data_IF_653317966987
#
_entry.id   IF_653317966987
#
_cell.length_a   1.000
_cell.length_b   1.000
_cell.length_c   1.000
_cell.angle_alpha   90.00
_cell.angle_beta   90.00
_cell.angle_gamma   90.00
#
_symmetry.space_group_name_H-M   'P 1'
#
loop_
_entity.id
_entity.type
_entity.pdbx_description
1 polymer ?
#
# COMPACT_ATOMS: atom_id res chain seq x y z
N UNK A 1 -12.90 -1.16 4.55
CA UNK A 1 -12.16 -0.60 3.94
C UNK A 1 -11.19 0.34 5.84
N UNK A 2 -11.88 0.38 6.18
CA UNK A 2 -11.29 1.30 7.53
C UNK A 2 -9.81 0.57 8.40
N UNK A 3 -8.92 1.34 8.32
CA UNK A 3 -7.67 1.59 9.59
C UNK A 3 -6.32 1.08 8.22
N UNK A 4 -6.80 0.91 6.57
CA UNK A 4 -5.30 0.84 6.09
C UNK A 4 -5.25 1.92 5.14
N UNK A 5 -5.58 2.57 5.43
CA UNK A 5 -5.44 4.13 4.70
C UNK A 5 -5.45 5.36 5.62
N UNK A 6 -4.51 6.25 5.87
CA UNK A 6 -4.59 7.66 6.35
C UNK A 6 -5.08 8.62 5.60
N UNK A 7 -5.90 8.90 5.49
CA UNK A 7 -6.99 10.50 5.20
C UNK A 7 -6.05 11.64 5.85
N UNK A 8 -5.37 11.67 6.79
CA UNK A 8 -4.79 12.89 7.55
C UNK A 8 -3.45 13.32 7.32
N UNK A 9 -2.69 11.95 6.14
CA UNK A 9 -1.35 12.84 5.50
C UNK A 9 -1.54 13.82 4.73
N UNK A 10 -0.84 14.78 5.02
CA UNK A 10 -0.53 16.03 4.57
C UNK A 10 0.68 15.48 3.08
N UNK A 11 0.59 15.73 1.75
CA UNK A 11 1.48 15.11 0.86
C UNK A 11 1.81 16.77 0.70
N UNK A 12 1.73 17.50 0.92
CA UNK A 12 2.58 18.71 0.73
C UNK A 12 1.63 20.13 1.64
N UNK A 13 2.71 20.66 1.89
CA UNK A 13 2.90 22.30 2.68
C UNK A 13 1.79 23.38 1.98
N UNK A 14 1.64 23.22 0.79
CA UNK A 14 0.67 24.03 0.34
C UNK A 14 -0.79 23.69 0.31
N UNK A 15 -1.29 24.57 0.75
CA UNK A 15 -2.84 24.55 1.84
C UNK A 15 -3.51 23.60 0.16
N UNK A 16 -4.05 24.40 -0.91
CA UNK A 16 -4.66 23.86 -2.16
C UNK A 16 -4.22 22.22 -2.69
N UNK A 17 -2.69 21.80 -2.33
CA UNK A 17 -2.24 20.51 -2.57
C UNK A 17 -2.19 19.03 -1.51
N UNK A 18 -2.37 20.17 -0.16
CA UNK A 18 -1.94 19.05 0.85
C UNK A 18 -2.90 18.07 1.34
N UNK A 19 -4.01 17.74 0.54
CA UNK A 19 -4.74 16.39 0.73
C UNK A 19 -4.64 15.87 -0.45
N UNK A 20 -3.80 16.21 -1.76
CA UNK A 20 -3.74 15.38 -3.25
C UNK A 20 -3.23 13.98 -3.31
N UNK A 21 -2.74 13.63 -2.00
CA UNK A 21 -2.42 12.31 -2.03
C UNK A 21 -3.29 11.29 -1.07
N UNK A 22 -3.42 9.99 -1.05
CA UNK A 22 -3.78 8.91 0.17
C UNK A 22 -2.25 8.64 0.62
N UNK A 23 -2.40 8.03 1.62
CA UNK A 23 -1.34 7.24 2.31
C UNK A 23 -1.74 5.97 2.74
N UNK A 24 -0.92 4.79 1.79
CA UNK A 24 -1.25 3.53 2.41
C UNK A 24 -0.70 3.39 3.68
N UNK A 25 -0.98 2.49 4.20
CA UNK A 25 -0.23 2.34 5.73
C UNK A 25 0.10 1.06 5.62
N UNK A 26 -0.71 0.25 5.27
CA UNK A 26 -0.78 -1.24 4.84
C UNK A 26 -1.19 -2.05 3.54
N UNK A 27 -0.50 -2.01 2.93
CA UNK A 27 -0.79 -2.84 1.38
C UNK A 27 -0.81 -3.79 1.49
N UNK A 28 -1.70 -4.47 0.85
CA UNK A 28 -2.96 -5.73 0.67
C UNK A 28 -3.50 -5.69 -0.85
N UNK A 29 -3.55 -6.75 -1.28
CA UNK A 29 -3.87 -6.94 -2.58
C UNK A 29 -5.86 -6.49 -2.86
N UNK A 30 -6.20 -7.07 -1.66
CA UNK A 30 -7.81 -6.05 -1.14
C UNK A 30 -7.45 -4.56 -1.69
N UNK A 31 -6.43 -3.89 -1.37
CA UNK A 31 -6.70 -2.51 -1.52
C UNK A 31 -6.74 -2.18 -3.08
N UNK A 32 -6.05 -3.22 -4.02
CA UNK A 32 -6.47 -2.69 -5.70
C UNK A 32 -8.23 -2.74 -6.02
N UNK A 33 -8.24 -1.64 -6.62
CA UNK A 33 -8.97 -1.26 -6.93
C UNK A 33 -9.41 0.15 -7.85
N UNK A 34 -10.28 0.81 -8.22
CA UNK A 34 -10.77 2.24 -8.29
C UNK A 34 -10.71 3.28 -7.47
N UNK A 35 -9.64 3.90 -7.56
CA UNK A 35 -9.87 5.15 -6.75
C UNK A 35 -9.96 6.74 -7.54
N UNK A 36 -11.35 7.28 -6.68
CA UNK A 36 -11.49 8.48 -7.17
C UNK A 36 -11.18 9.41 -6.62
N UNK A 37 -10.71 10.21 -6.76
CA UNK A 37 -10.56 11.76 -6.27
C UNK A 37 -11.28 12.56 -6.79
N UNK A 38 -11.66 13.19 -6.16
CA UNK A 38 -13.22 14.54 -6.20
C UNK A 38 -12.38 15.58 -5.33
N UNK A 39 -12.22 16.94 -6.05
CA UNK A 39 -12.31 18.00 -5.39
C UNK A 39 -12.90 19.13 -5.69
N UNK A 40 -13.83 19.45 -4.93
CA UNK A 40 -15.01 20.52 -4.57
C UNK A 40 -14.87 21.67 -4.25
N UNK A 41 -15.00 23.13 -5.18
CA UNK A 41 -14.84 24.04 -4.79
C UNK A 41 -16.43 25.04 -4.53
N UNK A 42 -15.94 26.22 -4.17
CA UNK A 42 -17.42 27.05 -4.03
C UNK A 42 -18.29 26.86 -5.57
N UNK A 43 -17.29 27.26 -6.71
CA UNK A 43 -17.89 27.24 -7.84
C UNK A 43 -17.70 25.90 -8.92
N UNK A 44 -16.81 24.85 -8.31
CA UNK A 44 -16.84 23.77 -9.52
C UNK A 44 -16.66 22.47 -8.37
N UNK A 45 -16.80 21.40 -8.79
CA UNK A 45 -16.46 20.16 -8.63
C UNK A 45 -15.87 19.70 -9.61
N UNK A 46 -14.39 18.81 -9.79
CA UNK A 46 -13.95 18.29 -10.29
C UNK A 46 -13.49 16.76 -9.81
N UNK A 47 -13.54 15.92 -10.45
CA UNK A 47 -13.40 14.22 -10.11
C UNK A 47 -12.79 13.55 -10.96
N UNK A 48 -11.36 12.80 -10.74
CA UNK A 48 -10.56 11.96 -11.38
C UNK A 48 -10.55 10.71 -11.00
N UNK A 49 -10.42 9.76 -11.96
CA UNK A 49 -10.42 8.08 -11.34
C UNK A 49 -9.40 7.44 -11.70
N UNK A 50 -8.35 6.41 -10.77
CA UNK A 50 -7.64 5.74 -11.34
C UNK A 50 -7.40 4.69 -10.92
N UNK A 51 -7.39 3.54 -11.86
CA UNK A 51 -7.27 1.89 -11.27
C UNK A 51 -5.76 1.49 -10.47
N UNK A 52 -5.60 1.24 -8.90
CA UNK A 52 -4.84 0.80 -8.27
C UNK A 52 -4.65 -0.74 -8.38
N UNK A 53 -3.31 -1.39 -8.77
CA UNK A 53 -3.23 -2.83 -8.76
C UNK A 53 -2.07 -2.59 -7.97
N UNK A 54 -2.28 -3.72 -6.37
CA UNK A 54 -1.06 -3.89 -5.52
C UNK A 54 -1.14 -5.68 -5.56
N UNK A 55 0.32 -6.01 -5.80
CA UNK A 55 0.70 -7.28 -5.44
C UNK A 55 1.47 -7.53 -4.62
N UNK A 56 1.40 -8.99 -4.16
CA UNK A 56 1.95 -9.84 -3.05
C UNK A 56 3.17 -10.67 -3.78
N UNK A 57 4.54 -10.48 -3.50
CA UNK A 57 5.42 -11.13 -3.87
C UNK A 57 5.29 -12.61 -2.48
N UNK A 58 4.87 -13.58 -2.67
CA UNK A 58 5.60 -14.33 -2.07
C UNK A 58 7.54 -14.47 -2.21
N UNK A 59 8.16 -14.39 -1.23
CA UNK A 59 9.59 -14.60 -1.27
C UNK A 59 9.47 -15.86 -1.63
N UNK A 60 10.17 -16.54 -2.74
CA UNK A 60 10.15 -17.69 -2.56
C UNK A 60 11.02 -18.48 -1.31
N UNK A 61 10.27 -19.73 -1.23
CA UNK A 61 10.65 -20.27 -0.30
C UNK A 61 12.24 -20.70 -0.51
N UNK A 62 13.03 -21.24 0.49
CA UNK A 62 14.29 -21.35 0.68
C UNK A 62 14.69 -22.49 -0.71
N UNK A 63 15.57 -22.05 -1.52
CA UNK A 63 16.07 -23.43 -2.45
C UNK A 63 15.93 -24.31 -1.14
N UNK A 64 16.07 -25.96 -1.94
CA UNK A 64 16.23 -27.38 -0.97
C UNK A 64 17.46 -27.30 -0.09
N UNK A 65 18.36 -26.24 -0.43
CA UNK A 65 20.07 -26.04 0.06
C UNK A 65 20.11 -24.78 0.59
N UNK A 66 18.94 -24.18 1.23
CA UNK A 66 19.44 -23.25 2.27
C UNK A 66 19.03 -23.92 3.95
N UNK A 67 20.11 -22.81 4.84
CA UNK A 67 19.83 -23.64 6.04
C UNK A 67 18.20 -23.26 6.99
N UNK A 68 17.59 -24.45 7.14
CA UNK A 68 15.96 -24.42 7.82
C UNK A 68 16.64 -23.19 8.70
N UNK A 69 15.38 -22.87 8.27
CA UNK A 69 14.61 -21.08 9.63
C UNK A 69 14.69 -21.45 10.70
N UNK A 70 15.63 -20.92 12.06
CA UNK A 70 15.35 -20.82 13.24
C UNK A 70 14.38 -21.54 13.61
N UNK A 71 14.31 -22.47 14.46
CA UNK A 71 12.75 -22.87 15.36
C UNK A 71 12.77 -22.06 16.13
N UNK A 72 12.18 -21.30 16.02
CA UNK A 72 11.62 -20.63 17.00
C UNK A 72 10.05 -19.80 16.85
N UNK A 73 9.55 -19.19 18.01
CA UNK A 73 7.96 -18.77 18.07
C UNK A 73 7.67 -17.82 16.78
N UNK A 74 8.98 -17.09 16.42
CA UNK A 74 8.55 -16.02 15.88
C UNK A 74 9.20 -15.95 14.08
N UNK A 75 8.78 -16.57 13.51
CA UNK A 75 8.65 -16.56 11.70
C UNK A 75 8.36 -15.39 11.03
N UNK A 76 9.37 -14.33 11.55
CA UNK A 76 8.67 -13.20 10.62
C UNK A 76 8.78 -13.49 9.47
N UNK A 77 7.51 -13.47 8.47
CA UNK A 77 7.43 -13.10 7.09
C UNK A 77 7.26 -11.99 6.59
N UNK A 78 8.74 -11.48 5.99
CA UNK A 78 8.73 -10.63 5.09
C UNK A 78 8.16 -10.54 4.07
N UNK A 79 6.48 -9.16 3.74
CA UNK A 79 6.12 -9.84 2.14
C UNK A 79 6.81 -8.29 1.53
N UNK A 80 6.94 -8.45 0.23
CA UNK A 80 7.19 -7.61 -0.44
C UNK A 80 5.97 -7.22 -1.34
N UNK A 81 5.39 -6.00 -1.12
CA UNK A 81 4.17 -5.27 -2.05
C UNK A 81 4.64 -4.29 -3.14
N UNK A 82 4.48 -4.95 -4.22
CA UNK A 82 4.87 -4.04 -5.50
C UNK A 82 3.22 -3.46 -6.03
N UNK A 83 3.13 -2.43 -6.65
CA UNK A 83 2.44 -1.33 -7.61
C UNK A 83 2.28 -0.57 -8.23
N UNK A 84 1.57 -0.66 -9.37
CA UNK A 84 1.19 0.88 -10.09
C UNK A 84 0.51 1.91 -9.73
N UNK A 85 0.44 2.73 -9.43
CA UNK A 85 -0.53 3.99 -9.65
C UNK A 85 0.14 5.19 -9.74
N UNK A 86 -1.00 5.42 -11.17
CA UNK A 86 -0.73 7.03 -11.41
C UNK A 86 0.57 7.34 -12.86
N UNK A 87 0.81 5.43 -12.89
CA UNK A 87 1.88 5.50 -14.31
C UNK A 87 3.51 5.45 -13.24
N UNK A 88 2.98 5.49 -12.11
CA UNK A 88 4.58 5.45 -11.00
C UNK A 88 4.28 3.80 -10.52
N UNK A 89 5.68 3.35 -10.60
CA UNK A 89 5.96 1.87 -9.60
C UNK A 89 6.27 2.50 -8.45
N UNK A 90 5.40 1.39 -7.25
CA UNK A 90 5.97 1.50 -6.03
C UNK A 90 5.97 0.05 -5.25
N UNK A 91 7.40 -0.46 -4.73
CA UNK A 91 7.20 -1.16 -3.23
C UNK A 91 7.41 -0.78 -2.37
N UNK A 92 6.97 -1.73 -1.55
CA UNK A 92 6.88 -1.75 0.17
C UNK A 92 6.81 -2.30 0.56
N UNK A 93 7.95 -2.94 1.87
CA UNK A 93 7.45 -4.10 2.22
C UNK A 93 7.29 -4.01 4.13
N UNK A 94 6.44 -5.33 4.32
CA UNK A 94 5.47 -4.95 5.69
C UNK A 94 6.15 -6.42 6.65
N UNK A 95 6.21 -5.89 7.77
CA UNK A 95 6.59 -7.41 8.90
C UNK A 95 5.33 -7.69 8.94
N UNK A 96 4.90 -9.03 7.89
CA UNK A 96 4.02 -9.63 8.90
C UNK A 96 4.01 -10.35 10.17
N UNK A 97 3.81 -9.98 11.45
CA UNK A 97 3.36 -11.15 12.40
C UNK A 97 2.68 -12.16 12.67
N UNK A 98 2.70 -13.48 11.92
CA UNK A 98 1.99 -14.71 12.39
C UNK A 98 1.81 -14.89 13.53
N UNK A 99 1.18 -14.16 14.45
CA UNK A 99 0.62 -14.86 16.10
C UNK A 99 -0.37 -16.08 15.33
N UNK A 100 0.26 -17.24 15.76
CA UNK A 100 -0.43 -18.53 15.94
C UNK A 100 -1.64 -18.64 16.69
#
# INVERSE_FOLDING_TARGET
MIGKLNLKYKASDEAKKMYRALQILNPSPELSGEYKCTVSTFEKEESQSKKMVIFAALSPHPLRDAPPPPIGPERLEKVEYNGVFWGRSFSQSNINREVR
#
